data_IF_684588201137
#
_entry.id   IF_684588201137
#
_cell.length_a   1.000
_cell.length_b   1.000
_cell.length_c   1.000
_cell.angle_alpha   90.00
_cell.angle_beta   90.00
_cell.angle_gamma   90.00
#
_symmetry.space_group_name_H-M   'P 1'
#
loop_
_entity.id
_entity.type
_entity.pdbx_description
1 polymer ?
#
# COMPACT_ATOMS: atom_id res chain seq x y z
N UNK A 1 -11.10 -0.20 78.26
CA UNK A 1 -11.25 -1.76 77.73
C UNK A 1 -10.89 -1.53 76.37
N UNK A 2 -10.28 -2.47 75.50
CA UNK A 2 -9.69 -2.67 74.26
C UNK A 2 -10.90 -1.45 73.56
N UNK A 3 -10.47 -0.95 72.27
CA UNK A 3 -9.33 -1.41 70.97
C UNK A 3 -8.98 -0.44 70.42
N UNK A 4 -7.95 0.56 71.28
CA UNK A 4 -6.64 1.31 70.57
C UNK A 4 -5.64 0.84 70.08
N UNK A 5 -5.30 -0.18 70.26
CA UNK A 5 -3.71 -0.98 69.55
C UNK A 5 -3.68 -1.95 68.62
N UNK A 6 -4.54 -2.35 67.92
CA UNK A 6 -5.11 -2.47 66.57
C UNK A 6 -4.72 -1.47 65.31
N UNK A 7 -4.78 -0.53 65.64
CA UNK A 7 -4.65 0.51 64.49
C UNK A 7 -3.32 1.28 64.36
N UNK A 8 -2.34 1.29 65.43
CA UNK A 8 -0.74 1.26 65.09
C UNK A 8 0.05 0.90 64.69
N UNK A 9 -0.19 -0.76 64.58
CA UNK A 9 0.53 -1.53 64.21
C UNK A 9 0.67 -2.02 62.96
N UNK A 10 -1.30 -1.65 62.21
CA UNK A 10 -1.52 -1.79 60.16
C UNK A 10 -0.31 -0.19 59.44
N UNK A 11 0.29 0.82 60.23
CA UNK A 11 0.38 2.04 59.78
C UNK A 11 2.03 1.63 59.78
N UNK A 12 2.63 0.81 60.70
CA UNK A 12 3.88 0.79 60.50
C UNK A 12 4.06 -0.49 59.90
N UNK A 13 3.34 -1.33 59.49
CA UNK A 13 3.43 -2.41 58.59
C UNK A 13 3.57 -1.79 57.05
N UNK A 14 2.71 -1.14 56.78
CA UNK A 14 2.43 -0.71 55.69
C UNK A 14 3.33 0.85 55.61
N UNK A 15 4.28 1.08 55.97
CA UNK A 15 5.41 2.07 55.81
C UNK A 15 6.68 1.02 55.65
N UNK A 16 6.86 0.09 56.34
CA UNK A 16 7.97 -1.49 56.51
C UNK A 16 7.45 -2.17 54.64
N UNK A 17 6.39 -2.36 54.05
CA UNK A 17 6.57 -2.54 53.09
C UNK A 17 6.50 -1.59 51.93
N UNK A 18 6.26 -0.85 51.99
CA UNK A 18 6.56 0.46 51.18
C UNK A 18 7.66 0.83 51.08
N UNK A 19 8.57 1.04 52.39
CA UNK A 19 10.12 1.40 52.46
C UNK A 19 10.87 -0.14 51.87
N UNK A 20 11.16 -1.05 51.54
CA UNK A 20 11.77 -2.33 51.46
C UNK A 20 11.77 -3.03 50.14
N UNK A 21 10.78 -1.99 49.45
CA UNK A 21 10.34 -2.42 47.46
C UNK A 21 11.19 -1.31 46.89
N UNK A 22 11.88 -0.50 47.65
CA UNK A 22 13.12 0.96 46.99
C UNK A 22 14.34 0.24 46.53
N UNK A 23 14.37 -1.02 46.69
CA UNK A 23 15.88 -1.39 46.05
C UNK A 23 15.77 -1.44 44.57
N UNK A 24 16.01 -0.92 44.39
CA UNK A 24 16.44 -0.32 42.65
C UNK A 24 16.48 -1.59 42.02
N UNK A 25 15.26 -2.17 41.35
CA UNK A 25 15.20 -2.63 40.37
C UNK A 25 15.63 -1.88 39.19
N UNK A 26 17.14 -2.19 39.25
CA UNK A 26 18.16 -1.89 37.72
C UNK A 26 17.01 -2.72 36.77
N UNK A 27 16.43 -2.35 36.06
CA UNK A 27 15.95 -2.89 34.79
C UNK A 27 16.87 -3.34 34.14
N UNK A 28 17.21 -4.32 33.75
CA UNK A 28 18.25 -4.97 32.51
C UNK A 28 17.75 -4.41 31.58
N UNK A 29 18.63 -3.98 30.65
CA UNK A 29 18.06 -3.33 29.17
C UNK A 29 17.54 -4.77 29.13
N UNK A 30 16.53 -4.48 28.40
CA UNK A 30 15.90 -5.50 27.41
C UNK A 30 16.80 -5.78 26.13
N UNK A 31 17.53 -7.03 26.61
CA UNK A 31 18.73 -7.52 25.03
C UNK A 31 17.83 -7.19 23.96
N UNK A 32 18.22 -6.17 23.58
CA UNK A 32 17.63 -6.47 21.79
C UNK A 32 17.93 -7.29 20.78
N UNK A 33 17.52 -7.75 19.86
CA UNK A 33 17.97 -8.32 19.30
C UNK A 33 18.77 -7.47 18.02
N UNK A 34 20.18 -7.83 17.47
CA UNK A 34 21.42 -6.97 16.90
C UNK A 34 20.54 -7.74 15.40
N UNK A 35 20.31 -6.96 14.12
CA UNK A 35 20.21 -6.75 13.22
C UNK A 35 21.65 -5.84 11.85
N UNK A 36 22.20 -6.49 11.64
CA UNK A 36 22.81 -6.30 10.65
C UNK A 36 22.23 -6.06 9.15
N UNK A 37 22.54 -4.81 8.58
CA UNK A 37 22.39 -4.91 6.99
C UNK A 37 23.00 -4.67 5.89
N UNK A 38 23.50 -5.12 5.43
CA UNK A 38 24.69 -5.32 4.40
C UNK A 38 23.86 -4.78 2.98
N UNK A 39 23.82 -3.16 2.77
CA UNK A 39 23.05 -3.53 1.33
C UNK A 39 24.34 -2.40 0.38
N UNK A 40 23.91 -1.70 -0.75
CA UNK A 40 24.24 -1.45 -1.38
C UNK A 40 23.50 -0.31 -1.87
N UNK A 41 24.12 1.34 -1.97
CA UNK A 41 23.36 2.61 -2.48
C UNK A 41 23.33 2.21 -4.36
N UNK A 42 22.08 2.30 -4.70
CA UNK A 42 21.56 2.29 -5.98
C UNK A 42 21.34 1.08 -6.37
N UNK A 43 21.36 0.06 -5.29
CA UNK A 43 21.16 -1.51 -6.35
C UNK A 43 19.44 -1.69 -5.77
N UNK A 44 18.43 -2.05 -6.92
CA UNK A 44 17.13 -1.87 -6.80
C UNK A 44 16.80 -3.26 -6.11
N UNK A 45 17.02 -4.38 -5.70
CA UNK A 45 16.79 -5.19 -4.53
C UNK A 45 17.46 -4.78 -3.76
N UNK A 46 18.38 -3.69 -3.10
CA UNK A 46 18.43 -3.22 -1.58
C UNK A 46 17.46 -2.42 -1.05
N UNK A 47 17.15 -1.35 -2.65
CA UNK A 47 16.19 -0.29 -2.48
C UNK A 47 14.39 -1.13 -2.03
N UNK A 48 14.40 -1.85 -2.82
CA UNK A 48 13.44 -2.82 -2.41
C UNK A 48 13.08 -3.23 -1.29
N UNK A 49 14.27 -4.15 -0.69
CA UNK A 49 14.44 -4.72 0.87
C UNK A 49 14.10 -3.65 1.85
N UNK A 50 14.56 -2.51 1.44
CA UNK A 50 14.39 -1.27 2.52
C UNK A 50 13.49 -1.03 2.63
N UNK A 51 12.67 -0.72 2.08
CA UNK A 51 11.44 0.41 1.43
C UNK A 51 10.01 -0.64 1.63
N UNK A 52 10.04 -1.95 1.52
CA UNK A 52 8.75 -2.60 1.36
C UNK A 52 8.98 -3.71 2.17
N UNK A 53 10.08 -3.93 2.69
CA UNK A 53 10.19 -4.69 4.10
C UNK A 53 10.65 -4.37 5.01
N UNK A 54 12.09 -3.41 4.95
CA UNK A 54 12.71 -3.31 5.99
C UNK A 54 12.00 -1.96 7.09
N UNK A 55 11.36 -1.21 6.60
CA UNK A 55 10.63 -0.16 7.03
C UNK A 55 9.68 -0.73 7.54
N UNK A 56 8.73 -1.51 7.53
CA UNK A 56 7.61 -2.48 8.24
C UNK A 56 8.16 -2.74 9.75
N UNK A 57 9.33 -2.66 9.90
CA UNK A 57 9.65 -3.14 11.38
C UNK A 57 9.20 -1.58 12.11
N UNK A 58 9.25 -1.06 11.81
CA UNK A 58 8.75 0.77 12.26
C UNK A 58 7.61 0.78 12.42
N UNK A 59 6.51 0.80 11.88
CA UNK A 59 5.10 0.34 11.43
C UNK A 59 4.40 -0.45 12.41
N UNK A 60 5.22 -1.99 12.40
CA UNK A 60 4.39 -2.83 13.59
C UNK A 60 5.09 -2.65 15.19
N UNK A 61 6.03 -1.66 15.59
CA UNK A 61 6.90 -2.22 16.34
C UNK A 61 7.32 -2.70 16.81
N UNK A 62 8.10 -3.56 15.85
CA UNK A 62 9.01 -4.82 15.88
C UNK A 62 10.41 -3.88 16.40
N UNK A 63 11.17 -2.77 15.89
CA UNK A 63 12.02 -1.80 15.92
C UNK A 63 11.99 -1.40 17.45
N UNK A 64 11.27 -1.56 18.36
CA UNK A 64 11.34 -1.68 19.83
C UNK A 64 12.59 -2.82 20.48
N UNK A 65 11.98 -3.99 20.19
CA UNK A 65 13.14 -5.29 20.58
C UNK A 65 14.52 -5.39 19.38
N UNK A 66 14.39 -4.55 18.75
CA UNK A 66 15.62 -4.63 17.58
C UNK A 66 16.80 -3.71 17.84
N UNK A 67 17.85 -4.12 17.19
CA UNK A 67 19.28 -3.04 17.50
C UNK A 67 19.26 -3.20 15.69
N UNK A 68 19.43 -2.37 15.38
CA UNK A 68 19.08 -2.26 13.62
C UNK A 68 20.89 -1.49 13.69
N UNK A 69 21.54 -2.08 12.75
CA UNK A 69 22.78 -1.40 11.71
C UNK A 69 22.53 -1.21 10.37
N UNK A 70 22.40 -0.60 9.45
CA UNK A 70 22.61 -0.46 7.90
C UNK A 70 23.76 0.05 7.97
N UNK A 71 24.56 -1.03 6.82
CA UNK A 71 26.03 -0.61 6.06
C UNK A 71 25.60 -0.98 4.74
N UNK A 72 26.01 0.49 4.20
CA UNK A 72 25.84 0.69 2.49
C UNK A 72 27.14 -0.04 1.95
N UNK A 73 27.54 -1.03 1.97
CA UNK A 73 29.05 -1.29 1.78
C UNK A 73 28.50 -3.09 1.14
N UNK A 74 28.02 -3.10 1.07
CA UNK A 74 27.29 -4.54 0.28
C UNK A 74 28.59 -5.38 -0.44
N UNK A 75 28.20 -5.43 -1.77
CA UNK A 75 29.48 -5.77 -2.62
C UNK A 75 30.67 -4.76 -2.62
N UNK A 76 31.05 -3.80 -2.25
CA UNK A 76 31.99 -2.66 -1.95
C UNK A 76 33.18 -3.51 -1.96
N UNK A 77 34.30 -3.43 -2.87
CA UNK A 77 35.80 -3.95 -2.97
C UNK A 77 36.37 -2.58 -2.66
N UNK A 78 37.32 -2.83 -1.42
CA UNK A 78 39.02 -2.46 -1.48
C UNK A 78 39.77 -2.56 -2.59
N UNK A 79 40.31 -1.69 -3.22
CA UNK A 79 41.60 -2.02 -4.00
C UNK A 79 42.92 -1.29 -3.00
N UNK A 80 43.44 -1.90 -3.86
CA UNK A 80 45.29 -2.11 -3.00
C UNK A 80 45.73 -0.42 -2.51
N UNK A 81 45.27 0.14 -3.20
CA UNK A 81 45.60 1.53 -3.15
C UNK A 81 44.49 2.30 -2.20
N UNK A 82 43.61 1.88 -1.59
CA UNK A 82 42.53 2.23 -0.24
C UNK A 82 41.34 2.54 -1.04
N UNK A 83 41.25 2.32 -2.35
CA UNK A 83 39.94 2.92 -3.39
C UNK A 83 38.83 1.72 -3.26
N UNK A 84 38.11 2.89 -2.53
CA UNK A 84 36.50 1.57 -2.78
C UNK A 84 35.93 1.31 -4.12
N UNK A 85 35.62 0.51 -4.40
CA UNK A 85 35.37 0.33 -5.99
C UNK A 85 33.75 -0.78 -5.77
N UNK A 86 32.48 0.36 -5.93
CA UNK A 86 31.23 -0.31 -5.85
C UNK A 86 31.17 -1.30 -7.51
N UNK A 87 30.42 -2.47 -7.22
CA UNK A 87 29.82 -3.37 -8.75
C UNK A 87 28.94 -2.53 -9.00
N UNK A 88 28.98 -1.04 -9.49
CA UNK A 88 27.59 -0.55 -10.16
C UNK A 88 28.22 -0.51 -11.67
N UNK A 89 27.53 -1.20 -12.68
CA UNK A 89 28.27 -1.77 -14.12
C UNK A 89 26.30 -1.80 -14.40
N UNK A 90 25.75 -0.90 -14.98
CA UNK A 90 24.21 -0.99 -15.38
C UNK A 90 24.01 -2.53 -15.95
N UNK A 91 25.23 -2.98 -16.51
CA UNK A 91 25.10 -4.03 -17.21
C UNK A 91 25.12 -5.38 -17.16
N UNK A 92 25.10 -6.18 -16.01
CA UNK A 92 25.28 -7.42 -16.06
C UNK A 92 24.76 -7.48 -14.35
N UNK A 93 23.70 -8.29 -14.37
CA UNK A 93 23.19 -8.97 -13.02
C UNK A 93 22.83 -10.18 -13.76
N UNK A 94 23.83 -11.42 -13.30
CA UNK A 94 23.29 -12.71 -13.49
C UNK A 94 22.42 -12.99 -12.11
N UNK A 95 21.64 -13.95 -12.07
CA UNK A 95 20.60 -13.64 -10.84
C UNK A 95 21.26 -15.15 -10.01
N UNK A 96 22.19 -15.51 -10.45
CA UNK A 96 22.72 -16.84 -9.82
C UNK A 96 23.72 -16.78 -8.36
N UNK A 97 23.87 -15.14 -7.77
CA UNK A 97 25.22 -14.55 -6.93
C UNK A 97 24.80 -13.82 -6.02
N UNK A 98 23.92 -14.00 -5.30
CA UNK A 98 23.21 -13.19 -3.83
C UNK A 98 23.26 -13.84 -2.70
N UNK A 99 23.93 -14.02 -1.57
CA UNK A 99 23.86 -14.55 -0.43
C UNK A 99 23.16 -13.38 0.87
N UNK A 100 22.26 -13.44 1.59
CA UNK A 100 21.89 -12.71 2.63
C UNK A 100 21.98 -13.73 3.60
N UNK A 101 23.13 -13.41 4.12
CA UNK A 101 23.48 -14.31 5.26
C UNK A 101 23.04 -13.62 7.02
N UNK A 102 21.61 -13.43 7.24
CA UNK A 102 21.42 -13.52 8.82
C UNK A 102 21.78 -13.94 9.46
N UNK A 103 23.11 -14.00 10.12
CA UNK A 103 23.76 -14.75 11.45
C UNK A 103 22.83 -14.71 12.49
N UNK A 104 22.03 -15.23 12.83
CA UNK A 104 21.05 -15.71 14.45
C UNK A 104 22.11 -16.07 14.75
N UNK A 105 23.20 -16.08 15.93
CA UNK A 105 23.46 -16.61 17.29
C UNK A 105 22.73 -17.47 17.66
N UNK A 106 22.79 -18.80 17.78
CA UNK A 106 22.00 -19.61 18.63
C UNK A 106 22.72 -19.93 20.26
N UNK A 107 22.24 -19.30 21.58
CA UNK A 107 23.14 -20.01 22.24
C UNK A 107 21.86 -20.90 22.97
N UNK A 108 22.29 -21.89 23.10
CA UNK A 108 21.61 -23.34 24.23
C UNK A 108 21.24 -22.76 25.13
N UNK A 109 20.18 -23.05 25.91
CA UNK A 109 19.38 -23.20 26.88
C UNK A 109 18.99 -24.87 26.79
N UNK A 110 20.09 -25.08 27.93
CA UNK A 110 19.53 -27.21 28.29
C UNK A 110 18.81 -27.13 29.46
N UNK A 111 17.60 -28.00 29.37
CA UNK A 111 16.99 -28.29 30.66
C UNK A 111 16.20 -27.39 31.45
N UNK A 112 14.87 -27.49 31.75
CA UNK A 112 14.33 -28.69 32.41
C UNK A 112 13.03 -28.99 32.28
N UNK A 113 12.44 -30.48 31.60
CA UNK A 113 10.70 -30.46 31.50
C UNK A 113 10.38 -31.25 32.80
N UNK A 114 8.96 -30.85 33.12
CA UNK A 114 8.01 -31.78 33.66
C UNK A 114 6.46 -31.21 34.33
N UNK A 115 5.43 -31.12 33.24
CA UNK A 115 4.42 -31.18 33.49
C UNK A 115 3.73 -30.15 34.66
N UNK A 116 2.41 -29.75 34.17
CA UNK A 116 1.12 -30.29 34.09
C UNK A 116 -0.06 -30.47 32.75
N UNK A 117 -0.03 -31.06 32.25
CA UNK A 117 -1.71 -31.12 32.00
C UNK A 117 -3.00 -30.91 32.90
N UNK A 118 -3.89 -30.25 31.81
CA UNK A 118 -5.40 -30.60 32.21
C UNK A 118 -6.29 -29.46 32.37
N UNK A 119 -7.09 -29.70 32.04
CA UNK A 119 -8.59 -28.53 32.08
C UNK A 119 -7.93 -27.22 31.33
N UNK A 120 -9.44 -26.70 30.54
CA UNK A 120 -10.38 -27.28 30.23
C UNK A 120 -10.78 -26.67 28.68
N UNK A 121 -11.08 -27.39 27.93
CA UNK A 121 -11.87 -27.32 27.01
C UNK A 121 -13.58 -26.08 27.01
N UNK A 122 -13.92 -25.45 26.13
CA UNK A 122 -15.05 -25.07 26.03
C UNK A 122 -15.20 -23.27 26.10
N UNK A 123 -15.40 -22.54 24.95
CA UNK A 123 -16.31 -21.35 24.95
C UNK A 123 -16.18 -20.73 23.52
N UNK A 124 -17.04 -21.56 22.96
CA UNK A 124 -17.73 -20.87 21.76
C UNK A 124 -19.01 -21.74 21.43
N UNK A 125 -19.95 -20.76 21.16
CA UNK A 125 -21.10 -20.39 21.06
C UNK A 125 -22.35 -19.95 22.30
N UNK A 126 -23.04 -19.33 21.60
CA UNK A 126 -24.32 -19.04 22.50
C UNK A 126 -24.62 -17.67 22.36
N UNK A 127 -24.34 -16.73 21.37
CA UNK A 127 -25.41 -15.58 21.54
C UNK A 127 -26.00 -15.66 19.63
N UNK A 128 -26.91 -16.12 20.09
CA UNK A 128 -28.06 -16.03 19.43
C UNK A 128 -29.44 -16.91 19.88
N UNK A 129 -30.87 -15.56 20.09
CA UNK A 129 -31.88 -15.92 20.67
C UNK A 129 -31.79 -15.22 22.50
N UNK A 130 -32.28 -14.10 22.15
CA UNK A 130 -33.52 -13.57 22.78
C UNK A 130 -34.17 -11.65 22.78
N UNK A 131 -34.29 -11.31 21.99
CA UNK A 131 -35.26 -10.39 21.45
C UNK A 131 -35.96 -10.84 20.06
N UNK A 132 -37.03 -11.60 20.82
CA UNK A 132 -38.45 -11.99 20.02
C UNK A 132 -39.65 -12.78 20.45
N UNK A 133 -40.29 -12.17 21.56
CA UNK A 133 -41.21 -12.94 22.24
C UNK A 133 -42.31 -11.15 22.61
N UNK A 134 -42.71 -10.36 21.86
CA UNK A 134 -44.16 -9.40 22.27
C UNK A 134 -44.70 -9.35 20.36
N UNK A 135 -45.60 -9.79 20.74
CA UNK A 135 -46.98 -9.63 20.30
C UNK A 135 -47.24 -10.52 18.82
N UNK A 136 -47.56 -11.77 18.98
CA UNK A 136 -48.82 -11.93 17.64
C UNK A 136 -50.30 -11.80 18.63
N UNK A 137 -51.15 -10.89 18.09
CA UNK A 137 -52.72 -10.72 17.65
C UNK A 137 -53.23 -9.43 17.10
N UNK A 138 -53.85 -9.98 15.65
CA UNK A 138 -54.87 -9.13 15.31
C UNK A 138 -54.48 -7.59 14.83
N UNK A 139 -54.52 -7.18 13.45
CA UNK A 139 -55.91 -6.90 12.89
C UNK A 139 -55.66 -6.35 11.34
N UNK A 140 -55.43 -7.59 10.38
CA UNK A 140 -55.69 -7.50 8.83
C UNK A 140 -57.14 -6.96 8.85
N UNK A 141 -57.71 -5.41 8.67
CA UNK A 141 -59.01 -4.33 8.26
C UNK A 141 -58.36 -3.42 7.64
N UNK A 142 -57.36 -2.84 8.17
CA UNK A 142 -57.19 -1.07 8.20
C UNK A 142 -55.88 -0.63 7.05
N UNK A 143 -55.27 -1.38 6.21
CA UNK A 143 -54.64 -0.84 5.55
C UNK A 143 -54.57 -0.67 3.90
N UNK A 144 -56.05 -1.14 3.54
CA UNK A 144 -56.94 -0.68 1.98
C UNK A 144 -57.31 0.84 2.50
N UNK A 145 -57.41 1.35 3.33
CA UNK A 145 -58.22 2.19 3.02
C UNK A 145 -57.54 3.65 3.48
N UNK A 146 -56.19 3.11 4.13
CA UNK A 146 -54.62 4.34 3.52
C UNK A 146 -54.02 4.55 2.14
N UNK A 147 -54.38 3.44 1.70
CA UNK A 147 -53.61 4.08 0.12
C UNK A 147 -54.43 4.74 -0.63
N UNK A 148 -55.91 4.57 -0.38
CA UNK A 148 -56.81 5.55 -1.60
C UNK A 148 -56.98 6.78 -1.11
N UNK A 149 -56.47 7.14 0.01
CA UNK A 149 -56.70 8.49 0.53
C UNK A 149 -55.18 9.60 0.04
N UNK A 150 -54.10 8.72 -0.41
CA UNK A 150 -52.79 9.98 -0.25
C UNK A 150 -52.99 9.82 -2.11
N UNK A 151 -53.64 8.96 -2.88
CA UNK A 151 -53.88 8.87 -4.44
C UNK A 151 -54.81 10.30 -4.60
N UNK A 152 -55.70 10.37 -4.41
CA UNK A 152 -56.86 11.71 -4.27
C UNK A 152 -56.36 13.08 -3.89
N UNK A 153 -55.30 13.14 -3.37
CA UNK A 153 -54.68 14.29 -2.69
C UNK A 153 -53.36 15.09 -3.09
N UNK A 154 -52.82 14.35 -4.69
CA UNK A 154 -51.94 14.27 -5.30
C UNK A 154 -52.29 15.20 -6.93
N UNK A 155 -54.11 15.37 -7.08
CA UNK A 155 -54.15 15.54 -8.34
C UNK A 155 -54.97 16.83 -8.81
N UNK A 156 -54.49 17.79 -7.71
CA UNK A 156 -54.91 19.20 -8.36
C UNK A 156 -53.77 20.07 -7.92
N UNK A 157 -52.58 20.22 -8.21
CA UNK A 157 -51.94 21.75 -8.01
C UNK A 157 -51.23 21.68 -9.43
N UNK A 158 -51.67 21.81 -10.45
CA UNK A 158 -51.14 22.96 -11.86
C UNK A 158 -51.26 24.40 -11.53
N UNK A 159 -50.40 25.43 -11.39
CA UNK A 159 -50.70 26.54 -11.65
C UNK A 159 -49.87 26.83 -12.79
N UNK A 160 -50.52 27.43 -13.83
CA UNK A 160 -49.89 27.87 -15.47
C UNK A 160 -49.64 29.19 -15.07
N UNK A 161 -48.43 28.88 -15.19
CA UNK A 161 -47.51 30.35 -15.16
C UNK A 161 -46.36 30.22 -16.36
N UNK A 162 -47.17 31.35 -17.12
CA UNK A 162 -46.30 31.89 -18.33
C UNK A 162 -45.28 32.58 -18.17
N UNK A 163 -43.72 32.47 -17.94
CA UNK A 163 -42.96 33.56 -17.95
C UNK A 163 -41.71 33.81 -18.84
N UNK A 164 -41.61 34.67 -19.73
CA UNK A 164 -40.98 34.51 -20.98
C UNK A 164 -39.39 35.34 -20.54
N UNK A 165 -38.55 34.63 -20.88
CA UNK A 165 -36.78 35.39 -20.59
C UNK A 165 -36.20 34.81 -19.77
N UNK A 166 -34.90 34.75 -19.87
CA UNK A 166 -33.96 34.97 -21.00
C UNK A 166 -33.22 34.47 -21.44
N UNK A 167 -32.85 33.10 -22.86
CA UNK A 167 -31.44 32.65 -23.04
C UNK A 167 -30.32 33.23 -22.71
N UNK A 168 -29.73 33.24 -21.55
CA UNK A 168 -28.26 33.24 -21.13
C UNK A 168 -27.93 32.02 -21.52
N UNK A 169 -26.91 32.16 -22.85
CA UNK A 169 -25.60 31.18 -22.65
C UNK A 169 -25.54 30.46 -21.77
N UNK A 170 -26.02 28.89 -21.27
CA UNK A 170 -24.88 28.50 -20.27
C UNK A 170 -23.27 28.34 -20.77
N UNK A 171 -22.43 28.99 -19.91
CA UNK A 171 -21.00 28.86 -20.22
C UNK A 171 -20.85 27.33 -20.06
N UNK A 172 -20.74 26.53 -20.91
CA UNK A 172 -20.61 24.84 -21.01
C UNK A 172 -19.37 25.35 -19.93
N UNK A 173 -19.64 25.05 -18.79
CA UNK A 173 -18.26 24.73 -17.93
C UNK A 173 -17.62 23.72 -18.67
N UNK A 174 -16.67 23.63 -19.27
CA UNK A 174 -15.33 22.92 -19.88
C UNK A 174 -14.89 22.41 -18.92
N UNK A 175 -15.35 20.90 -19.07
CA UNK A 175 -14.59 19.96 -18.38
C UNK A 175 -13.29 20.18 -18.48
N UNK A 176 -12.39 20.62 -17.37
CA UNK A 176 -11.12 21.02 -18.11
C UNK A 176 -9.94 19.42 -18.06
N UNK A 177 -10.00 19.32 -19.18
CA UNK A 177 -9.14 17.73 -19.55
C UNK A 177 -8.47 17.33 -18.69
N UNK A 178 -8.74 15.91 -18.49
CA UNK A 178 -7.66 15.32 -17.62
C UNK A 178 -6.58 14.57 -18.05
N UNK A 179 -5.75 14.37 -17.65
CA UNK A 179 -4.20 14.09 -17.77
C UNK A 179 -4.28 12.43 -18.27
N UNK A 180 -4.70 11.66 -19.16
CA UNK A 180 -4.11 10.62 -19.08
C UNK A 180 -3.22 9.63 -18.47
N UNK A 181 -3.20 8.98 -18.02
CA UNK A 181 -2.34 7.67 -17.52
C UNK A 181 -2.55 6.75 -17.71
N UNK A 182 -2.19 5.71 -18.68
CA UNK A 182 -2.09 4.72 -18.76
C UNK A 182 -1.22 3.23 -18.13
N UNK A 183 -1.42 2.30 -17.39
CA UNK A 183 -0.47 1.46 -16.84
C UNK A 183 -0.54 0.24 -17.63
N UNK A 184 0.61 -0.26 -17.99
CA UNK A 184 0.91 -1.38 -18.84
C UNK A 184 1.26 -2.62 -17.84
N UNK A 185 0.92 -3.63 -17.33
CA UNK A 185 1.42 -4.69 -16.55
C UNK A 185 1.28 -6.09 -17.01
N UNK A 186 1.74 -6.64 -15.71
CA UNK A 186 1.32 -8.43 -15.48
C UNK A 186 0.83 -8.45 -14.07
N UNK A 187 -0.02 -9.32 -13.85
CA UNK A 187 -0.86 -9.46 -12.40
C UNK A 187 0.72 -9.98 -11.64
N UNK A 188 1.36 -11.13 -11.79
CA UNK A 188 2.70 -11.60 -11.20
C UNK A 188 4.29 -11.59 -11.47
N UNK A 189 3.80 -10.26 -12.01
CA UNK A 189 5.25 -9.38 -12.26
C UNK A 189 5.70 -8.58 -10.77
N UNK A 190 6.48 -8.92 -10.33
CA UNK A 190 7.25 -7.88 -8.41
C UNK A 190 7.33 -6.38 -9.04
N UNK A 191 7.08 -5.89 -9.96
CA UNK A 191 7.42 -4.24 -10.50
C UNK A 191 6.28 -3.78 -10.44
N UNK A 192 5.30 -4.85 -10.90
CA UNK A 192 3.52 -4.14 -11.43
C UNK A 192 3.00 -4.14 -10.24
N UNK A 193 2.93 -5.16 -9.28
CA UNK A 193 2.21 -5.31 -8.20
C UNK A 193 2.88 -4.54 -7.08
N UNK A 194 4.06 -4.14 -6.74
CA UNK A 194 4.29 -2.90 -6.16
C UNK A 194 3.96 -1.87 -6.27
N UNK A 195 4.55 -1.43 -7.78
CA UNK A 195 3.67 -0.39 -8.27
C UNK A 195 2.10 0.56 -8.06
N UNK A 196 1.29 -0.87 -8.25
CA UNK A 196 -0.21 -1.14 -8.23
C UNK A 196 0.00 -0.45 -6.45
N UNK A 197 0.32 -1.14 -5.74
CA UNK A 197 -0.38 -1.49 -4.19
C UNK A 197 0.57 -0.27 -3.56
N UNK A 198 1.96 -0.04 -3.65
CA UNK A 198 2.22 0.85 -3.03
C UNK A 198 2.75 2.70 -3.50
N UNK A 199 2.30 3.03 -4.57
CA UNK A 199 2.86 3.81 -5.29
C UNK A 199 1.50 4.37 -5.88
N UNK A 200 0.51 3.73 -7.09
CA UNK A 200 -0.36 4.07 -7.92
C UNK A 200 -1.70 4.58 -7.27
N UNK A 201 -2.16 3.67 -6.01
CA UNK A 201 -3.29 3.73 -5.41
C UNK A 201 -3.20 5.24 -4.69
N UNK A 202 -2.04 6.20 -3.75
CA UNK A 202 -1.61 7.68 -3.97
C UNK A 202 -2.68 8.47 -4.47
N UNK A 203 -3.05 8.09 -5.78
CA UNK A 203 -3.70 8.90 -6.22
C UNK A 203 -5.26 9.13 -6.35
N UNK A 204 -5.77 8.20 -5.25
CA UNK A 204 -7.43 8.08 -4.38
C UNK A 204 -7.13 8.85 -3.79
N UNK A 205 -5.76 8.73 -2.71
CA UNK A 205 -6.12 9.65 -1.43
C UNK A 205 -5.55 11.53 -1.28
N UNK A 206 -4.78 11.21 -2.47
CA UNK A 206 -3.67 12.61 -2.53
C UNK A 206 -5.15 13.73 -3.32
N UNK A 207 -6.32 13.60 -3.57
CA UNK A 207 -6.98 14.18 -5.09
C UNK A 207 -6.30 13.84 -6.34
N UNK A 208 -5.40 13.55 -6.72
CA UNK A 208 -5.04 13.65 -8.36
C UNK A 208 -5.83 12.93 -9.01
N UNK A 209 -6.90 12.01 -8.07
CA UNK A 209 -7.64 11.17 -9.29
C UNK A 209 -8.61 12.04 -10.04
N UNK A 210 -8.92 13.13 -9.42
CA UNK A 210 -10.00 14.37 -9.87
C UNK A 210 -9.53 14.97 -11.18
N UNK A 211 -8.07 14.91 -11.60
CA UNK A 211 -7.32 15.40 -12.49
C UNK A 211 -6.87 14.06 -13.27
N UNK A 212 -6.85 12.97 -13.29
CA UNK A 212 -6.41 11.58 -13.81
C UNK A 212 -7.50 11.47 -14.88
N UNK A 213 -7.42 10.65 -16.14
CA UNK A 213 -7.95 9.76 -16.40
C UNK A 213 -7.11 8.25 -17.01
N UNK A 214 -7.10 7.40 -15.72
CA UNK A 214 -6.33 6.21 -15.37
C UNK A 214 -7.23 4.89 -16.21
N UNK A 215 -5.94 4.17 -16.85
CA UNK A 215 -6.40 3.18 -17.70
C UNK A 215 -5.37 2.22 -17.14
N UNK A 216 -5.56 0.83 -17.33
CA UNK A 216 -5.26 -0.30 -17.37
C UNK A 216 -5.29 -1.31 -18.09
N UNK A 217 -3.85 -2.05 -18.46
CA UNK A 217 -4.25 -2.54 -19.91
C UNK A 217 -2.71 -4.16 -18.61
N UNK A 218 -3.58 -4.90 -18.35
CA UNK A 218 -3.34 -6.40 -17.77
C UNK A 218 -2.73 -7.46 -19.21
N UNK A 219 -1.58 -7.19 -19.16
CA UNK A 219 -1.11 -8.42 -20.27
C UNK A 219 0.22 -8.29 -20.71
N UNK A 220 1.30 -6.74 -20.48
CA UNK A 220 2.46 -6.59 -20.36
C UNK A 220 3.17 -7.46 -21.76
N UNK A 221 4.10 -8.57 -21.28
CA UNK A 221 5.33 -8.98 -21.78
C UNK A 221 4.89 -10.69 -22.08
N UNK A 222 3.15 -10.38 -21.87
CA UNK A 222 2.68 -11.85 -22.49
C UNK A 222 3.03 -11.81 -23.91
N UNK A 223 2.30 -13.26 -24.68
CA UNK A 223 2.74 -13.29 -26.04
C UNK A 223 1.54 -14.50 -26.57
N UNK A 224 1.33 -14.22 -27.53
CA UNK A 224 0.54 -15.03 -28.58
C UNK A 224 1.23 -15.53 -29.57
N UNK A 225 0.94 -17.54 -29.38
CA UNK A 225 1.63 -18.44 -30.13
C UNK A 225 0.76 -18.80 -31.37
N UNK A 226 1.26 -19.29 -32.29
CA UNK A 226 0.72 -19.29 -33.79
C UNK A 226 -0.39 -19.98 -33.63
N UNK A 227 -0.81 -20.86 -32.71
CA UNK A 227 -2.09 -21.58 -32.01
C UNK A 227 -3.56 -20.52 -31.62
N UNK A 228 -2.85 -19.53 -31.37
CA UNK A 228 -3.91 -18.49 -30.94
C UNK A 228 -3.62 -18.58 -29.21
N UNK A 229 -2.51 -19.04 -28.64
CA UNK A 229 -2.86 -19.70 -27.47
C UNK A 229 -1.75 -18.16 -26.49
N UNK A 230 -2.39 -17.45 -25.48
CA UNK A 230 -1.67 -16.56 -25.19
C UNK A 230 -0.68 -17.37 -23.82
N UNK A 231 0.83 -17.25 -23.83
CA UNK A 231 1.59 -17.58 -22.87
C UNK A 231 2.16 -16.07 -22.07
N UNK A 232 2.19 -16.26 -20.51
CA UNK A 232 2.93 -15.15 -20.01
C UNK A 232 4.40 -15.71 -19.55
N UNK A 233 4.85 -14.46 -19.06
CA UNK A 233 6.35 -15.28 -18.58
C UNK A 233 6.55 -15.48 -16.81
N UNK A 234 5.20 -15.26 -16.36
CA UNK A 234 5.42 -16.05 -14.87
C UNK A 234 4.50 -17.50 -14.70
N UNK A 235 3.63 -17.90 -15.68
CA UNK A 235 3.27 -19.02 -15.60
C UNK A 235 1.75 -18.97 -16.32
N UNK A 236 1.45 -20.00 -15.81
CA UNK A 236 -0.60 -20.03 -16.51
C UNK A 236 -1.52 -19.10 -15.28
N UNK A 237 -0.51 -18.80 -13.95
CA UNK A 237 -1.49 -18.09 -13.34
C UNK A 237 -1.84 -16.46 -13.60
N UNK A 238 -0.82 -15.59 -13.97
CA UNK A 238 -0.50 -14.97 -14.48
C UNK A 238 -1.34 -14.90 -15.88
N UNK A 239 -1.68 -15.29 -16.59
CA UNK A 239 -2.85 -15.34 -17.85
C UNK A 239 -3.93 -15.41 -17.32
N UNK A 240 -4.40 -16.46 -15.89
CA UNK A 240 -5.27 -16.60 -15.71
C UNK A 240 -6.17 -15.30 -14.76
N UNK A 241 -4.92 -14.57 -14.19
CA UNK A 241 -5.04 -12.72 -13.53
C UNK A 241 -5.20 -11.95 -14.35
N UNK A 242 -4.33 -11.93 -15.50
CA UNK A 242 -4.78 -11.09 -16.60
C UNK A 242 -6.02 -10.68 -16.80
N UNK A 243 -6.65 -12.29 -17.46
CA UNK A 243 -8.05 -12.00 -17.89
C UNK A 243 -8.74 -11.82 -16.68
N UNK A 244 -8.96 -12.17 -15.83
CA UNK A 244 -9.64 -12.07 -14.24
C UNK A 244 -9.80 -10.18 -14.41
N UNK A 245 -8.69 -9.71 -14.46
CA UNK A 245 -8.27 -7.91 -13.75
C UNK A 245 -9.55 -7.25 -15.08
N UNK A 246 -8.78 -8.05 -16.57
CA UNK A 246 -9.44 -7.45 -17.89
C UNK A 246 -11.34 -7.68 -18.40
N UNK A 247 -11.32 -8.34 -17.36
CA UNK A 247 -12.88 -8.95 -17.16
C UNK A 247 -13.38 -8.20 -16.06
N UNK A 248 -12.72 -7.63 -15.37
CA UNK A 248 -13.39 -6.49 -14.23
C UNK A 248 -13.12 -5.27 -14.91
N UNK A 249 -12.53 -4.92 -15.22
CA UNK A 249 -12.34 -3.28 -16.30
C UNK A 249 -13.13 -3.48 -16.86
N UNK A 250 -13.28 -4.47 -17.96
CA UNK A 250 -14.91 -4.41 -18.61
C UNK A 250 -16.30 -4.34 -17.88
N UNK A 251 -16.41 -5.65 -16.84
CA UNK A 251 -17.26 -5.27 -16.35
C UNK A 251 -17.93 -4.10 -15.39
N UNK A 252 -16.63 -3.27 -14.83
CA UNK A 252 -17.21 -2.06 -14.25
C UNK A 252 -16.52 -1.11 -14.72
N UNK A 253 -16.69 -0.08 -15.96
CA UNK A 253 -15.96 0.62 -16.69
C UNK A 253 -15.41 2.07 -15.95
N UNK A 254 -16.23 2.05 -14.88
CA UNK A 254 -15.84 3.18 -13.93
C UNK A 254 -14.59 2.90 -13.14
N UNK A 255 -13.44 3.37 -13.28
CA UNK A 255 -12.04 3.09 -12.47
C UNK A 255 -12.35 3.22 -10.61
N UNK A 256 -13.27 3.85 -10.21
CA UNK A 256 -13.49 3.66 -9.10
C UNK A 256 -14.22 2.60 -8.42
N UNK A 257 -14.71 1.79 -9.62
CA UNK A 257 -15.37 0.76 -9.12
C UNK A 257 -14.53 -0.68 -9.66
N UNK A 258 -13.59 -0.87 -11.16
CA UNK A 258 -12.88 -1.73 -10.96
C UNK A 258 -11.32 -1.49 -10.32
N UNK A 259 -10.96 -0.35 -9.63
CA UNK A 259 -9.88 -0.03 -9.03
C UNK A 259 -9.34 -0.59 -7.96
N UNK A 260 -10.44 -1.01 -6.95
CA UNK A 260 -10.36 -1.60 -5.99
C UNK A 260 -10.24 -2.65 -6.05
N UNK A 261 -11.09 -3.88 -6.88
CA UNK A 261 -10.69 -5.10 -7.32
C UNK A 261 -9.35 -5.54 -7.74
N UNK A 262 -9.00 -4.84 -8.89
CA UNK A 262 -7.48 -4.75 -9.36
C UNK A 262 -6.71 -4.40 -8.13
N UNK A 263 -6.74 -3.79 -7.35
CA UNK A 263 -5.43 -3.45 -6.13
C UNK A 263 -5.55 -4.60 -5.23
N UNK A 264 -7.30 -5.40 -5.07
CA UNK A 264 -6.97 -6.60 -4.16
C UNK A 264 -6.27 -7.97 -4.42
N UNK A 265 -6.47 -8.17 -5.70
CA UNK A 265 -6.09 -8.70 -6.39
C UNK A 265 -4.18 -9.09 -6.79
N UNK A 266 -4.03 -7.72 -6.55
CA UNK A 266 -2.42 -7.32 -6.68
C UNK A 266 -1.91 -7.27 -5.45
N UNK A 267 -2.56 -6.75 -4.52
CA UNK A 267 -1.67 -6.96 -2.84
C UNK A 267 -2.02 -8.74 -2.54
N UNK A 268 -3.01 -9.51 -3.02
CA UNK A 268 -3.04 -11.01 -3.01
C UNK A 268 -1.20 -11.58 -3.83
N UNK A 269 -1.25 -11.20 -5.08
CA UNK A 269 -0.25 -11.70 -5.76
C UNK A 269 1.36 -11.42 -5.04
N UNK A 270 1.35 -9.83 -4.54
CA UNK A 270 2.05 -9.29 -3.77
C UNK A 270 2.65 -10.18 -2.37
N UNK A 271 1.30 -10.34 -1.74
CA UNK A 271 1.21 -11.61 -0.35
C UNK A 271 2.15 -12.77 -0.76
N UNK A 272 2.32 -13.17 -2.52
CA UNK A 272 2.08 -14.59 -3.23
C UNK A 272 0.92 -15.35 -2.69
N UNK A 273 -0.48 -14.71 -2.67
CA UNK A 273 -1.53 -15.77 -2.14
C UNK A 273 -2.51 -15.46 -3.54
N UNK A 274 -1.68 -15.61 -4.53
CA UNK A 274 -2.93 -15.06 -5.59
C UNK A 274 -3.79 -16.10 -5.91
N UNK A 275 -3.90 -17.54 -5.60
CA UNK A 275 -4.61 -18.43 -5.77
C UNK A 275 -6.20 -17.77 -5.18
N UNK A 276 -6.00 -17.41 -3.99
CA UNK A 276 -7.08 -16.86 -3.16
C UNK A 276 -7.90 -15.71 -3.94
N UNK A 277 -7.47 -15.03 -4.82
CA UNK A 277 -8.23 -13.78 -6.35
C UNK A 277 -9.53 -13.93 -5.78
N UNK A 278 -9.92 -14.53 -5.77
CA UNK A 278 -11.69 -15.01 -5.67
C UNK A 278 -12.28 -14.10 -4.38
N UNK A 279 -11.51 -13.90 -2.99
CA UNK A 279 -11.86 -13.85 -2.03
C UNK A 279 -12.19 -11.82 -1.90
N UNK A 280 -11.67 -11.15 -2.72
CA UNK A 280 -11.73 -10.24 -3.37
C UNK A 280 -12.99 -9.56 -3.48
N UNK A 281 -13.66 -10.13 -3.93
CA UNK A 281 -15.30 -10.29 -3.87
C UNK A 281 -16.09 -10.10 -3.12
N UNK A 282 -15.89 -11.01 -1.89
CA UNK A 282 -16.36 -10.87 -0.45
C UNK A 282 -15.79 -10.02 0.26
N UNK A 283 -14.66 -9.61 0.22
CA UNK A 283 -13.56 -8.13 0.60
C UNK A 283 -14.45 -7.20 0.58
N UNK A 284 -15.07 -7.11 -0.64
CA UNK A 284 -15.22 -5.68 -1.43
C UNK A 284 -17.16 -5.61 -1.14
N UNK A 285 -17.83 -6.80 -0.96
CA UNK A 285 -18.71 -6.66 -1.26
C UNK A 285 -19.35 -6.40 -2.87
N UNK A 286 -18.50 -6.94 -3.84
CA UNK A 286 -18.87 -7.34 -5.46
C UNK A 286 -19.62 -8.34 -6.10
N UNK A 287 -20.20 -8.31 -6.96
CA UNK A 287 -20.89 -9.30 -7.35
C UNK A 287 -20.16 -9.61 -8.29
N UNK A 288 -19.86 -11.20 -8.14
CA UNK A 288 -19.02 -11.52 -9.28
C UNK A 288 -19.13 -12.28 -10.06
N UNK A 289 -20.88 -12.36 -10.49
CA UNK A 289 -21.15 -12.77 -11.71
C UNK A 289 -20.67 -12.36 -13.13
N UNK A 290 -20.59 -11.15 -13.12
CA UNK A 290 -20.10 -10.44 -14.39
C UNK A 290 -18.73 -10.63 -14.63
N UNK A 291 -17.92 -10.65 -13.91
CA UNK A 291 -16.33 -10.96 -13.95
C UNK A 291 -16.14 -12.75 -14.72
N UNK A 292 -16.87 -13.63 -13.98
CA UNK A 292 -17.04 -15.23 -13.91
C UNK A 292 -17.62 -15.51 -15.11
N UNK A 293 -18.63 -14.78 -15.44
CA UNK A 293 -19.44 -14.97 -16.68
C UNK A 293 -18.37 -15.05 -18.17
N UNK A 294 -18.04 -13.92 -17.80
CA UNK A 294 -16.49 -13.01 -19.16
C UNK A 294 -15.08 -13.99 -19.10
N UNK A 295 -15.19 -14.36 -17.85
CA UNK A 295 -14.23 -15.57 -17.75
C UNK A 295 -14.47 -16.85 -18.71
N UNK A 296 -15.51 -17.39 -18.10
CA UNK A 296 -16.50 -18.55 -18.42
C UNK A 296 -16.82 -18.46 -19.78
N UNK A 297 -17.14 -17.84 -20.48
CA UNK A 297 -17.80 -17.43 -21.47
C UNK A 297 -16.60 -17.38 -23.02
N UNK A 298 -15.45 -17.36 -22.82
CA UNK A 298 -14.55 -17.11 -23.63
C UNK A 298 -14.03 -15.51 -23.91
N UNK A 299 -15.31 -14.70 -23.33
CA UNK A 299 -15.06 -13.30 -23.47
C UNK A 299 -13.47 -12.36 -22.98
N UNK A 300 -13.30 -12.90 -21.68
CA UNK A 300 -11.89 -12.56 -21.71
C UNK A 300 -10.58 -12.82 -22.27
N UNK A 301 -10.39 -14.25 -23.15
CA UNK A 301 -9.77 -14.81 -23.75
C UNK A 301 -10.00 -13.23 -25.08
N UNK A 302 -11.07 -12.94 -25.58
CA UNK A 302 -11.43 -11.67 -26.40
C UNK A 302 -10.67 -10.52 -26.22
N UNK A 303 -10.79 -10.15 -25.13
CA UNK A 303 -10.18 -8.78 -24.08
C UNK A 303 -8.61 -8.87 -23.99
N UNK A 304 -7.82 -9.72 -23.63
CA UNK A 304 -6.84 -10.26 -23.64
C UNK A 304 -5.97 -10.39 -25.18
N UNK A 305 -6.94 -10.46 -26.42
CA UNK A 305 -6.02 -10.44 -27.99
C UNK A 305 -6.34 -8.49 -27.94
N UNK A 306 -6.97 -7.72 -27.13
CA UNK A 306 -7.25 -6.38 -27.33
C UNK A 306 -6.48 -6.08 -26.65
N UNK A 307 -5.89 -5.83 -25.41
CA UNK A 307 -4.44 -5.41 -24.94
C UNK A 307 -3.02 -5.46 -25.41
N UNK A 308 -3.64 -7.29 -26.45
CA UNK A 308 -2.16 -7.66 -27.19
C UNK A 308 -2.12 -6.47 -28.41
N UNK A 309 -3.04 -6.34 -29.06
CA UNK A 309 -3.47 -5.18 -30.07
C UNK A 309 -2.39 -4.17 -29.51
N UNK A 310 -3.12 -4.07 -28.49
CA UNK A 310 -3.07 -1.99 -27.93
C UNK A 310 -1.53 -2.03 -27.99
N UNK A 311 -1.20 -3.03 -26.95
CA UNK A 311 0.23 -2.87 -26.51
C UNK A 311 1.27 -3.22 -27.76
N UNK A 312 0.73 -3.68 -28.66
CA UNK A 312 1.75 -3.95 -29.91
C UNK A 312 1.74 -2.75 -31.09
N UNK A 313 0.84 -1.92 -30.91
CA UNK A 313 1.03 -0.46 -30.86
C UNK A 313 1.22 0.23 -30.54
N UNK A 314 1.87 -0.13 -29.59
CA UNK A 314 2.69 1.58 -28.63
C UNK A 314 4.24 1.90 -29.71
N UNK A 315 4.34 3.36 -29.37
CA UNK A 315 5.32 4.15 -29.88
C UNK A 315 6.44 4.94 -29.05
N UNK A 316 7.00 4.24 -28.53
CA UNK A 316 8.05 3.31 -29.08
C UNK A 316 7.53 1.67 -27.72
N UNK A 317 7.85 0.82 -28.74
CA UNK A 317 7.33 -0.45 -27.84
C UNK A 317 7.86 -0.61 -26.50
N UNK A 318 7.40 -1.26 -25.71
CA UNK A 318 7.63 -0.98 -24.22
C UNK A 318 8.33 -2.19 -24.21
N UNK A 319 9.63 -2.07 -23.20
CA UNK A 319 10.76 -3.23 -23.14
C UNK A 319 11.12 -3.69 -21.90
N UNK A 320 9.74 -3.64 -21.01
CA UNK A 320 9.82 -4.18 -19.47
C UNK A 320 8.11 -3.76 -19.35
N UNK A 321 7.77 -4.13 -18.04
CA UNK A 321 6.91 -3.67 -17.26
C UNK A 321 6.90 -3.41 -15.54
N UNK A 322 6.36 -2.55 -14.74
CA UNK A 322 5.29 -1.80 -15.41
C UNK A 322 5.88 -0.74 -16.63
N UNK A 323 5.19 -0.79 -17.67
CA UNK A 323 5.28 0.24 -18.83
C UNK A 323 4.18 1.38 -18.49
N UNK A 324 4.41 2.53 -17.68
CA UNK A 324 3.63 4.11 -17.21
C UNK A 324 3.96 4.82 -18.62
N UNK A 325 2.65 5.70 -19.34
CA UNK A 325 2.57 6.31 -20.05
C UNK A 325 1.46 7.53 -19.22
N UNK A 326 2.05 9.19 -19.01
CA UNK A 326 1.32 10.25 -18.86
C UNK A 326 1.60 11.00 -20.22
N UNK A 327 0.44 11.15 -20.36
CA UNK A 327 -0.11 11.94 -21.70
C UNK A 327 0.67 11.92 -22.75
N UNK A 328 0.56 10.42 -23.28
CA UNK A 328 1.60 9.56 -24.34
C UNK A 328 2.79 9.92 -24.16
N UNK A 329 3.15 10.31 -22.86
CA UNK A 329 4.97 10.15 -22.27
C UNK A 329 4.84 8.56 -21.93
N UNK A 330 5.98 7.52 -22.43
CA UNK A 330 6.86 7.06 -21.47
C UNK A 330 7.41 7.90 -20.52
N UNK A 331 7.69 6.97 -19.41
CA UNK A 331 8.25 7.34 -18.45
C UNK A 331 9.67 6.72 -17.90
N UNK A 332 9.92 5.09 -18.34
CA UNK A 332 10.54 4.77 -18.18
C UNK A 332 10.85 4.34 -17.00
N UNK A 333 12.40 4.84 -16.73
CA UNK A 333 12.63 4.12 -15.17
C UNK A 333 12.34 5.36 -14.28
N UNK A 334 11.82 6.90 -14.55
CA UNK A 334 11.15 7.88 -13.92
C UNK A 334 9.65 7.23 -13.31
N UNK A 335 8.85 6.20 -13.58
CA UNK A 335 7.72 5.53 -13.56
C UNK A 335 7.06 5.56 -12.07
N UNK A 336 8.37 5.52 -11.38
CA UNK A 336 8.03 6.22 -9.44
C UNK A 336 7.43 7.10 -9.82
N UNK A 337 7.71 8.39 -9.85
CA UNK A 337 7.87 9.97 -10.33
C UNK A 337 6.12 10.37 -10.61
N UNK A 338 5.48 9.43 -11.42
CA UNK A 338 4.46 9.67 -12.27
C UNK A 338 3.71 11.05 -11.64
N UNK A 339 3.44 11.30 -10.53
CA UNK A 339 2.98 12.35 -10.01
C UNK A 339 3.13 13.37 -10.45
N UNK A 340 4.28 14.04 -10.95
CA UNK A 340 5.16 14.80 -11.22
C UNK A 340 5.19 15.22 -12.49
N UNK A 341 4.88 13.70 -13.49
CA UNK A 341 5.01 14.12 -14.78
C UNK A 341 3.14 14.63 -14.97
N UNK A 342 2.10 13.58 -14.34
CA UNK A 342 0.34 14.54 -14.19
C UNK A 342 0.55 15.53 -13.80
N UNK A 343 1.00 16.24 -12.70
CA UNK A 343 1.38 17.65 -12.30
C UNK A 343 1.77 18.36 -13.42
N UNK A 344 2.86 18.36 -14.39
CA UNK A 344 3.05 18.90 -15.13
C UNK A 344 2.45 18.65 -16.73
N UNK A 345 1.74 17.79 -16.76
CA UNK A 345 1.00 17.43 -18.10
C UNK A 345 -0.32 18.17 -17.70
N UNK A 346 -0.71 18.38 -16.45
CA UNK A 346 -2.44 18.92 -15.92
C UNK A 346 -2.44 20.69 -16.33
N UNK A 347 -3.31 20.76 -17.38
CA UNK A 347 -3.53 22.31 -17.87
C UNK A 347 -5.02 23.01 -17.35
N UNK A 348 -5.48 22.25 -16.76
CA UNK A 348 -6.87 22.73 -15.66
C UNK A 348 -6.10 23.69 -14.40
N UNK A 349 -7.64 24.62 -14.43
CA UNK A 349 -7.32 25.68 -13.33
C UNK A 349 -7.11 25.06 -12.14
N UNK A 350 -7.88 23.62 -11.62
CA UNK A 350 -7.96 23.10 -10.66
C UNK A 350 -7.22 22.13 -10.02
N UNK A 351 -5.73 22.85 -9.47
CA UNK A 351 -4.43 21.94 -9.39
C UNK A 351 -4.80 21.33 -7.89
N UNK A 352 -4.73 20.26 -8.19
CA UNK A 352 -4.85 19.30 -6.76
C UNK A 352 -3.44 19.68 -5.40
N UNK A 353 -3.82 19.35 -4.22
CA UNK A 353 -2.52 19.71 -3.58
C UNK A 353 -1.45 18.68 -3.80
N UNK A 354 -1.55 17.05 -4.21
CA UNK A 354 -0.72 16.87 -4.65
C UNK A 354 0.32 17.53 -5.27
N UNK A 355 0.39 18.43 -6.33
CA UNK A 355 0.90 19.30 -7.45
C UNK A 355 1.52 19.96 -6.29
N UNK A 356 1.07 21.10 -5.87
CA UNK A 356 1.68 22.24 -5.05
C UNK A 356 2.76 21.87 -4.56
N UNK A 357 2.95 20.50 -3.99
CA UNK A 357 4.10 20.33 -3.05
C UNK A 357 5.55 20.14 -4.00
N UNK A 358 5.65 20.01 -5.06
CA UNK A 358 6.43 19.46 -6.12
C UNK A 358 7.14 20.55 -6.32
N UNK A 359 7.35 21.78 -6.11
CA UNK A 359 7.00 23.07 -6.06
C UNK A 359 8.51 23.46 -5.63
N UNK A 360 8.53 22.66 -4.51
CA UNK A 360 9.78 22.76 -3.48
C UNK A 360 11.02 21.81 -3.69
N UNK A 361 10.89 20.47 -4.77
CA UNK A 361 11.80 19.65 -5.25
C UNK A 361 12.60 19.87 -6.10
N UNK A 362 11.91 20.74 -7.08
CA UNK A 362 12.15 21.43 -8.25
C UNK A 362 13.39 21.98 -8.39
N UNK A 363 13.84 22.43 -7.11
CA UNK A 363 15.38 23.74 -7.50
C UNK A 363 16.42 22.81 -7.60
N UNK A 364 16.88 22.89 -8.58
CA UNK A 364 18.27 22.67 -9.86
C UNK A 364 19.17 21.97 -8.64
N UNK A 365 19.42 20.65 -9.40
CA UNK A 365 20.39 20.00 -9.38
C UNK A 365 20.83 20.33 -10.68
N UNK A 366 21.51 21.48 -11.15
CA UNK A 366 22.16 21.60 -12.56
C UNK A 366 23.06 20.56 -12.58
N UNK A 367 23.24 20.78 -14.17
CA UNK A 367 24.13 19.61 -14.72
C UNK A 367 25.99 19.46 -13.94
N UNK A 368 25.88 18.23 -13.06
CA UNK A 368 27.22 18.36 -12.71
C UNK A 368 27.89 17.20 -13.05
N UNK A 369 28.96 16.76 -13.60
CA UNK A 369 29.38 16.17 -14.26
C UNK A 369 30.02 14.71 -13.50
N UNK A 370 28.95 13.79 -13.66
CA UNK A 370 29.75 12.27 -12.40
C UNK A 370 30.96 11.89 -12.50
N UNK A 371 31.64 12.90 -11.64
CA UNK A 371 32.89 12.51 -11.51
C UNK A 371 32.51 11.55 -9.95
N UNK A 372 32.73 10.03 -10.53
CA UNK A 372 32.40 9.09 -9.08
C UNK A 372 33.55 9.02 -7.95
N UNK A 373 33.36 9.73 -7.16
CA UNK A 373 34.30 9.66 -6.00
C UNK A 373 33.91 9.77 -4.71
N UNK A 374 34.23 8.77 -4.10
CA UNK A 374 33.77 8.79 -2.47
C UNK A 374 35.38 8.63 -1.82
N UNK A 375 35.38 9.75 -0.68
CA UNK A 375 36.53 9.82 -0.02
C UNK A 375 36.57 9.06 0.96
N UNK A 376 37.72 9.01 2.04
CA UNK A 376 37.84 8.33 3.24
C UNK A 376 38.15 9.39 3.72
N UNK A 377 37.58 8.59 4.79
CA UNK A 377 37.54 9.59 6.12
C UNK A 377 38.83 9.29 6.92
N UNK A 378 39.79 10.49 7.17
CA UNK A 378 40.68 10.08 7.73
C UNK A 378 40.85 10.14 9.42
N UNK A 379 41.51 8.77 9.87
CA UNK A 379 41.60 8.95 11.22
C UNK A 379 41.93 9.99 12.18
N UNK A 380 40.99 10.61 12.41
CA UNK A 380 41.85 12.51 12.99
C UNK A 380 40.40 12.67 13.82
N UNK A 381 39.18 11.75 14.35
CA UNK A 381 38.54 12.59 15.52
C UNK A 381 38.09 12.07 16.71
N UNK A 382 38.88 12.28 17.26
CA UNK A 382 39.07 12.25 18.64
C UNK A 382 38.18 13.07 19.36
N UNK A 383 36.95 12.79 19.38
CA UNK A 383 36.00 13.14 20.88
C UNK A 383 35.23 14.57 20.21
N UNK A 384 34.26 14.89 19.59
CA UNK A 384 33.61 16.32 20.46
C UNK A 384 32.16 15.82 20.69
N UNK A 385 30.85 15.79 21.39
CA UNK A 385 30.17 15.71 21.95
C UNK A 385 28.72 15.87 21.37
N UNK A 386 27.58 15.08 20.73
CA UNK A 386 26.26 15.34 20.88
C UNK A 386 25.63 16.83 20.09
N UNK A 387 25.82 16.96 18.59
CA UNK A 387 25.51 17.72 18.09
C UNK A 387 25.10 17.17 16.20
N UNK A 388 24.43 16.05 16.49
CA UNK A 388 23.30 15.37 15.15
C UNK A 388 22.18 14.86 15.93
N UNK A 389 21.30 15.25 16.77
CA UNK A 389 19.58 15.09 17.17
C UNK A 389 19.33 16.46 17.18
N UNK A 390 18.66 16.95 15.73
CA UNK A 390 18.38 18.41 16.32
C UNK A 390 17.83 18.89 14.28
N UNK A 391 17.30 17.72 13.67
CA UNK A 391 16.83 18.24 12.60
C UNK A 391 15.63 17.68 11.94
N UNK A 392 14.77 16.71 12.78
CA UNK A 392 13.60 16.24 12.75
C UNK A 392 12.67 15.69 13.71
N UNK A 393 13.13 16.05 15.14
CA UNK A 393 11.95 16.46 16.21
C UNK A 393 11.51 17.66 16.44
N UNK A 394 11.64 18.55 15.58
CA UNK A 394 11.54 20.24 15.22
C UNK A 394 9.93 20.45 15.21
N UNK A 395 9.40 19.45 14.17
CA UNK A 395 7.88 19.42 13.51
C UNK A 395 7.30 19.11 14.03
N UNK A 396 7.05 18.57 15.23
CA UNK A 396 5.72 17.56 15.96
C UNK A 396 5.73 17.71 17.38
N UNK A 397 6.36 19.07 17.99
CA UNK A 397 6.33 19.31 19.30
C UNK A 397 5.20 21.04 18.95
N UNK A 398 4.46 21.16 17.84
CA UNK A 398 3.66 22.15 17.98
C UNK A 398 2.43 22.26 17.08
N UNK A 399 2.20 20.80 16.98
CA UNK A 399 0.68 20.42 16.93
C UNK A 399 -0.21 19.96 18.03
N UNK A 400 0.52 19.42 19.72
CA UNK A 400 -0.23 19.30 20.28
C UNK A 400 -0.35 19.90 21.67
N UNK A 401 -1.15 21.32 21.84
CA UNK A 401 -0.70 21.95 23.12
C UNK A 401 -1.82 22.07 23.89
N UNK A 402 -0.53 21.54 25.31
CA UNK A 402 -1.82 21.26 26.37
C UNK A 402 -0.46 21.47 27.29
N UNK A 403 -0.73 21.96 28.34
CA UNK A 403 0.68 22.94 29.43
C UNK A 403 1.41 21.85 30.07
#
# INVERSE_FOLDING_TARGET
MADNRNHRWNILLVFLIAALSTAAMAVAGEEKVKVEIYYEALCPSCEDFILNHLYKIFENGVISIVDLKLSPYGNAKVSSNGTVVCQTTLAQTNPRQFWVEARLLKYAARGRSRRTSRMRSQGLELSSKLIMEVHRSNNRRSDLLLLALIVFLTSNLLPSSTAAISSSPAVAGGSEEKVELTLYYEALCPYCENFIVNYLYEIFDNGLISIVDLKFSPYGNAKIRSNGTIVCQHGEWECVLNTVEACAIHAWPAVSDHFPFVYCVEELTYEGKYAEWETCFEKLNLDSKPVIDCIGSGFGHKLELQYADEIQALQPPHTYVPWVVVDGQPLYDDYPDFISFICKAYKGSNVPRACLGLSHHMKKTANHPSNHVCYKEQETAKSLPSKIISATAGFWMDHVGMA
#
